data_IF_415847342402
#
_entry.id   IF_415847342402
#
_cell.length_a   1.000
_cell.length_b   1.000
_cell.length_c   1.000
_cell.angle_alpha   90.00
_cell.angle_beta   90.00
_cell.angle_gamma   90.00
#
_symmetry.space_group_name_H-M   'P 1'
#
loop_
_entity.id
_entity.type
_entity.pdbx_description
1 polymer ?
2 non-polymer ?
3 non-polymer ?
4 water ?
#
# COMPACT_ATOMS: atom_id res chain seq x y z
N UNK A 10 -11.57 -19.00 14.28
CA UNK A 10 -11.54 -18.49 15.67
C UNK A 10 -12.27 -17.14 15.69
N UNK A 11 -13.57 -17.27 15.93
CA UNK A 11 -14.44 -16.09 16.05
C UNK A 11 -14.50 -15.70 17.52
N UNK A 12 -14.55 -14.41 17.77
CA UNK A 12 -14.58 -13.88 19.13
C UNK A 12 -16.05 -13.58 19.46
N UNK A 13 -16.41 -13.87 20.69
CA UNK A 13 -17.77 -13.65 21.18
C UNK A 13 -18.29 -12.27 20.80
N UNK A 14 -19.50 -12.22 20.28
CA UNK A 14 -20.13 -10.96 19.86
C UNK A 14 -20.32 -10.12 21.13
N UNK A 15 -19.89 -8.88 21.07
CA UNK A 15 -20.10 -7.94 22.15
C UNK A 15 -21.62 -7.65 22.25
N UNK A 16 -22.00 -7.20 23.44
CA UNK A 16 -23.36 -6.81 23.75
C UNK A 16 -23.97 -5.80 22.83
N UNK A 17 -23.27 -4.76 22.40
CA UNK A 17 -23.88 -3.70 21.62
C UNK A 17 -24.06 -3.94 20.16
N UNK A 18 -23.68 -5.10 19.70
CA UNK A 18 -23.67 -5.36 18.23
C UNK A 18 -24.87 -6.17 17.80
N UNK A 19 -25.68 -5.60 16.96
CA UNK A 19 -26.89 -6.33 16.45
C UNK A 19 -26.44 -7.54 15.64
N UNK A 20 -27.10 -8.66 15.87
CA UNK A 20 -26.77 -9.92 15.20
C UNK A 20 -26.86 -9.80 13.68
N UNK A 21 -27.71 -8.91 13.20
CA UNK A 21 -28.01 -8.77 11.79
C UNK A 21 -26.85 -8.07 11.06
N UNK A 22 -26.05 -7.40 11.90
CA UNK A 22 -24.89 -6.66 11.39
C UNK A 22 -23.67 -7.54 11.31
N UNK A 23 -23.69 -8.73 11.76
CA UNK A 23 -22.55 -9.65 11.71
C UNK A 23 -22.26 -10.20 10.33
N UNK A 24 -20.96 -10.11 9.99
CA UNK A 24 -20.46 -10.64 8.70
C UNK A 24 -18.99 -11.01 8.96
N UNK A 25 -18.72 -12.29 9.03
CA UNK A 25 -17.44 -12.78 9.52
C UNK A 25 -16.41 -12.82 8.35
N UNK A 26 -15.91 -11.70 8.08
CA UNK A 26 -14.80 -11.53 7.07
C UNK A 26 -13.47 -11.53 7.85
N UNK A 27 -12.49 -12.23 7.29
CA UNK A 27 -11.14 -12.34 7.77
C UNK A 27 -10.24 -11.55 6.78
N UNK A 28 -9.84 -10.37 7.20
CA UNK A 28 -8.98 -9.52 6.36
C UNK A 28 -7.65 -10.21 6.02
N UNK A 29 -7.22 -11.22 6.70
CA UNK A 29 -5.99 -11.94 6.45
C UNK A 29 -6.18 -13.20 5.64
N UNK A 30 -7.41 -13.66 5.58
CA UNK A 30 -7.72 -14.87 4.81
C UNK A 30 -9.17 -14.90 4.37
N UNK A 31 -9.49 -14.00 3.49
CA UNK A 31 -10.84 -13.91 2.95
C UNK A 31 -11.11 -15.19 2.15
N UNK A 32 -12.42 -15.38 1.98
CA UNK A 32 -12.95 -16.53 1.34
C UNK A 32 -12.69 -16.75 -0.08
N UNK A 33 -12.91 -15.83 -1.00
CA UNK A 33 -12.64 -16.35 -2.40
C UNK A 33 -11.35 -15.80 -2.95
N UNK A 34 -10.31 -15.97 -2.13
CA UNK A 34 -8.97 -15.47 -2.47
C UNK A 34 -8.55 -16.01 -3.82
N UNK A 35 -8.88 -17.24 -4.10
CA UNK A 35 -8.59 -17.87 -5.40
C UNK A 35 -8.95 -16.98 -6.56
N UNK A 36 -10.09 -16.29 -6.46
CA UNK A 36 -10.60 -15.43 -7.52
C UNK A 36 -9.80 -14.15 -7.73
N UNK A 37 -8.97 -13.83 -6.76
CA UNK A 37 -8.22 -12.53 -6.76
C UNK A 37 -8.53 -11.84 -5.44
N UNK A 38 -7.61 -11.02 -4.95
CA UNK A 38 -7.76 -10.32 -3.71
C UNK A 38 -8.80 -9.22 -3.72
N UNK A 39 -8.87 -8.39 -4.70
CA UNK A 39 -9.80 -7.31 -4.84
C UNK A 39 -11.24 -7.94 -4.93
N UNK A 40 -11.35 -8.97 -5.73
CA UNK A 40 -12.56 -9.79 -5.82
C UNK A 40 -12.99 -10.39 -4.51
N UNK A 41 -12.15 -10.95 -3.69
CA UNK A 41 -12.46 -11.47 -2.38
C UNK A 41 -12.96 -10.43 -1.44
N UNK A 42 -12.39 -9.27 -1.39
CA UNK A 42 -12.86 -8.17 -0.54
C UNK A 42 -14.22 -7.64 -1.05
N UNK A 43 -14.40 -7.60 -2.36
CA UNK A 43 -15.59 -7.06 -2.98
C UNK A 43 -16.90 -7.80 -2.58
N UNK A 44 -16.81 -8.94 -1.96
CA UNK A 44 -17.90 -9.70 -1.44
C UNK A 44 -18.63 -8.85 -0.36
N UNK A 45 -17.93 -7.95 0.26
CA UNK A 45 -18.42 -6.99 1.21
C UNK A 45 -19.40 -6.03 0.56
N UNK A 46 -19.35 -5.87 -0.75
CA UNK A 46 -20.24 -4.85 -1.37
C UNK A 46 -21.47 -5.44 -2.03
N UNK A 47 -21.67 -6.70 -1.86
CA UNK A 47 -22.83 -7.42 -2.45
C UNK A 47 -24.08 -6.90 -1.69
N UNK A 48 -25.17 -6.92 -2.44
CA UNK A 48 -26.52 -6.50 -1.94
C UNK A 48 -26.90 -7.08 -0.61
N UNK A 49 -26.49 -8.24 -0.22
CA UNK A 49 -26.77 -8.87 1.01
C UNK A 49 -25.97 -8.29 2.20
N UNK A 50 -25.04 -7.38 1.90
CA UNK A 50 -24.17 -6.97 3.06
C UNK A 50 -24.55 -5.56 3.40
N UNK A 51 -24.81 -5.34 4.67
CA UNK A 51 -25.10 -4.00 5.19
C UNK A 51 -23.83 -3.12 5.00
N UNK A 52 -23.99 -1.82 4.97
CA UNK A 52 -22.95 -0.84 4.70
C UNK A 52 -21.87 -0.82 5.77
N UNK A 53 -22.28 -1.21 6.96
CA UNK A 53 -21.42 -1.28 8.12
C UNK A 53 -21.63 -2.56 8.85
N UNK A 54 -20.69 -3.46 8.85
CA UNK A 54 -20.71 -4.75 9.44
C UNK A 54 -19.74 -4.92 10.58
N UNK A 55 -19.89 -6.01 11.28
CA UNK A 55 -19.15 -6.46 12.41
C UNK A 55 -18.69 -7.87 12.09
N UNK A 56 -17.38 -8.06 12.24
CA UNK A 56 -16.82 -9.39 11.91
C UNK A 56 -16.27 -9.89 13.21
N UNK A 57 -16.37 -11.18 13.42
CA UNK A 57 -15.87 -11.74 14.69
C UNK A 57 -14.46 -12.27 14.58
N UNK A 58 -13.86 -12.08 13.39
CA UNK A 58 -12.51 -12.60 13.16
C UNK A 58 -11.55 -11.50 13.71
N UNK A 59 -10.36 -11.97 13.97
CA UNK A 59 -9.27 -11.08 14.37
C UNK A 59 -9.67 -10.28 15.60
N UNK A 60 -10.45 -10.94 16.47
CA UNK A 60 -10.90 -10.38 17.71
C UNK A 60 -12.14 -9.52 17.69
N UNK A 61 -12.72 -9.19 16.55
CA UNK A 61 -13.88 -8.38 16.42
C UNK A 61 -13.71 -6.93 16.14
N UNK A 62 -14.28 -6.46 15.04
CA UNK A 62 -14.15 -5.04 14.63
C UNK A 62 -15.24 -4.78 13.61
N UNK A 63 -15.51 -3.52 13.34
CA UNK A 63 -16.38 -3.01 12.33
C UNK A 63 -15.62 -2.91 11.01
N UNK A 64 -16.33 -2.92 9.90
CA UNK A 64 -15.79 -2.69 8.58
C UNK A 64 -16.79 -1.81 7.85
N UNK A 65 -16.50 -0.67 7.40
CA UNK A 65 -17.30 0.13 6.50
C UNK A 65 -17.11 -0.40 5.09
N UNK A 66 -18.15 -0.52 4.26
CA UNK A 66 -18.06 -1.21 2.99
C UNK A 66 -18.26 -0.33 1.78
N UNK A 67 -18.49 0.94 1.99
CA UNK A 67 -18.83 1.85 0.94
C UNK A 67 -17.99 3.12 1.00
N UNK A 68 -17.76 3.58 -0.21
CA UNK A 68 -16.99 4.80 -0.41
C UNK A 68 -17.39 5.92 0.46
N UNK A 69 -18.74 6.15 0.52
CA UNK A 69 -19.27 7.30 1.30
C UNK A 69 -18.85 7.24 2.74
N UNK A 70 -18.96 6.10 3.36
CA UNK A 70 -18.68 5.83 4.72
C UNK A 70 -17.17 5.90 5.01
N UNK A 71 -16.39 5.30 4.14
CA UNK A 71 -14.90 5.28 4.34
C UNK A 71 -14.34 6.69 4.37
N UNK A 72 -14.75 7.54 3.46
CA UNK A 72 -14.39 8.91 3.36
C UNK A 72 -14.82 9.74 4.54
N UNK A 73 -16.04 9.51 5.01
CA UNK A 73 -16.54 10.26 6.19
C UNK A 73 -15.71 9.90 7.40
N UNK A 74 -15.51 8.63 7.58
CA UNK A 74 -14.73 8.13 8.74
C UNK A 74 -13.32 8.70 8.69
N UNK A 75 -12.78 8.84 7.48
CA UNK A 75 -11.45 9.38 7.26
C UNK A 75 -11.33 10.85 7.53
N UNK A 76 -12.34 11.64 7.28
CA UNK A 76 -12.42 13.04 7.52
C UNK A 76 -12.56 13.38 8.98
N UNK A 77 -13.29 12.60 9.70
CA UNK A 77 -13.68 12.63 11.06
C UNK A 77 -12.73 12.27 12.14
N UNK A 78 -11.53 12.78 12.19
CA UNK A 78 -10.52 12.29 13.17
C UNK A 78 -10.92 12.42 14.61
N UNK A 79 -11.90 13.27 14.87
CA UNK A 79 -12.37 13.47 16.27
C UNK A 79 -12.95 12.18 16.82
N UNK A 80 -13.75 11.52 15.96
CA UNK A 80 -14.37 10.24 16.32
C UNK A 80 -13.52 9.05 15.97
N UNK A 81 -12.93 9.13 14.77
CA UNK A 81 -12.11 7.95 14.35
C UNK A 81 -10.63 8.30 14.44
N UNK A 82 -10.00 7.76 15.44
CA UNK A 82 -8.59 8.11 15.72
C UNK A 82 -7.58 7.14 15.16
N UNK A 83 -6.46 7.76 14.72
CA UNK A 83 -5.34 6.98 14.14
C UNK A 83 -4.47 6.32 15.16
N UNK A 84 -4.75 6.58 16.44
CA UNK A 84 -3.94 6.02 17.53
C UNK A 84 -3.67 4.55 17.39
N UNK A 85 -4.68 3.86 16.87
CA UNK A 85 -4.66 2.35 16.81
C UNK A 85 -5.28 2.00 15.46
N UNK A 86 -4.43 2.08 14.40
CA UNK A 86 -4.89 2.00 13.03
C UNK A 86 -4.85 0.65 12.40
N UNK A 87 -4.23 -0.31 13.05
CA UNK A 87 -4.11 -1.67 12.63
C UNK A 87 -4.99 -2.59 13.47
N UNK A 88 -5.40 -3.62 12.78
CA UNK A 88 -6.16 -4.75 13.28
C UNK A 88 -5.23 -5.93 13.02
N UNK A 89 -5.06 -6.82 13.96
CA UNK A 89 -5.72 -6.84 15.25
C UNK A 89 -5.20 -5.78 16.21
N UNK A 90 -5.80 -5.74 17.38
CA UNK A 90 -5.60 -4.72 18.41
C UNK A 90 -4.16 -4.69 18.88
N UNK A 91 -3.57 -5.81 19.17
CA UNK A 91 -2.20 -5.93 19.61
C UNK A 91 -1.26 -5.22 18.61
N UNK A 92 -1.58 -5.41 17.35
CA UNK A 92 -0.82 -4.77 16.26
C UNK A 92 -1.04 -3.25 16.36
N UNK A 93 -2.33 -2.88 16.41
CA UNK A 93 -2.67 -1.46 16.43
C UNK A 93 -2.07 -0.75 17.62
N UNK A 94 -2.03 -1.48 18.73
CA UNK A 94 -1.50 -1.04 19.99
C UNK A 94 0.00 -0.81 19.93
N UNK A 95 0.71 -1.79 19.41
CA UNK A 95 2.17 -1.71 19.25
C UNK A 95 2.58 -0.74 18.15
N UNK A 96 1.65 -0.32 17.33
CA UNK A 96 1.93 0.57 16.16
C UNK A 96 2.19 1.96 16.70
N UNK A 97 3.37 2.54 16.37
CA UNK A 97 3.73 3.85 16.89
C UNK A 97 4.46 4.71 15.85
N UNK A 98 4.24 4.33 14.61
CA UNK A 98 4.77 5.06 13.46
C UNK A 98 4.25 6.46 13.39
N UNK A 99 5.12 7.35 12.87
CA UNK A 99 4.77 8.76 12.71
C UNK A 99 4.85 9.07 11.23
N UNK A 100 3.95 9.85 10.69
CA UNK A 100 2.84 10.52 11.37
C UNK A 100 1.56 9.73 11.54
N UNK A 101 1.54 8.50 11.13
CA UNK A 101 0.36 7.69 10.95
C UNK A 101 -0.40 7.36 12.20
N UNK A 102 0.26 7.42 13.34
CA UNK A 102 -0.36 7.09 14.61
C UNK A 102 -0.75 8.36 15.32
N UNK A 103 -0.85 9.46 14.60
CA UNK A 103 -1.21 10.75 15.17
C UNK A 103 -2.38 11.44 14.47
N UNK A 104 -3.14 12.19 15.27
CA UNK A 104 -4.27 12.96 14.76
C UNK A 104 -3.85 14.41 14.69
N UNK A 105 -4.49 15.18 13.87
CA UNK A 105 -4.25 16.64 13.82
C UNK A 105 -4.62 17.14 15.21
N UNK A 106 -4.01 18.23 15.67
CA UNK A 106 -3.07 19.08 14.93
C UNK A 106 -1.64 18.55 15.02
N UNK A 107 -1.37 17.70 15.97
CA UNK A 107 -0.09 17.06 16.21
C UNK A 107 0.57 16.50 14.97
N UNK A 108 -0.18 15.70 14.22
CA UNK A 108 0.29 15.06 12.99
C UNK A 108 0.99 15.98 12.01
N UNK A 109 0.51 17.17 11.85
CA UNK A 109 0.84 18.17 10.87
C UNK A 109 2.30 18.61 10.74
N UNK A 110 2.99 18.68 11.86
CA UNK A 110 4.39 19.06 11.95
C UNK A 110 5.24 17.90 11.43
N UNK A 111 4.93 16.72 11.92
CA UNK A 111 5.69 15.53 11.46
C UNK A 111 5.43 15.31 9.99
N UNK A 112 4.18 15.52 9.57
CA UNK A 112 3.85 15.37 8.14
C UNK A 112 4.69 16.33 7.31
N UNK A 113 4.84 17.57 7.80
CA UNK A 113 5.60 18.61 7.08
C UNK A 113 7.03 18.12 6.78
N UNK A 114 7.64 17.47 7.72
CA UNK A 114 9.00 16.94 7.65
C UNK A 114 9.13 15.76 6.73
N UNK A 115 8.20 14.79 6.87
CA UNK A 115 8.18 13.59 6.04
C UNK A 115 8.08 14.00 4.57
N UNK A 116 7.41 15.09 4.31
CA UNK A 116 7.21 15.65 3.00
C UNK A 116 8.52 16.17 2.39
N UNK A 117 9.38 16.74 3.26
CA UNK A 117 10.67 17.28 2.82
C UNK A 117 11.47 16.15 2.15
N UNK A 118 11.40 15.00 2.71
CA UNK A 118 12.00 13.80 2.28
C UNK A 118 11.41 13.04 1.10
N UNK A 119 10.11 12.85 1.00
CA UNK A 119 9.42 12.10 -0.04
C UNK A 119 8.66 12.92 -1.03
N UNK A 120 8.45 14.19 -0.76
CA UNK A 120 7.66 15.07 -1.60
C UNK A 120 8.03 15.16 -3.04
N UNK A 121 7.24 15.99 -3.74
CA UNK A 121 7.38 16.35 -5.14
C UNK A 121 8.79 16.64 -5.65
N UNK A 122 9.45 17.59 -5.01
CA UNK A 122 10.79 18.04 -5.40
C UNK A 122 11.82 16.93 -5.32
N UNK A 123 11.68 15.97 -4.46
CA UNK A 123 12.56 14.80 -4.33
C UNK A 123 12.40 13.86 -5.52
N UNK A 124 11.14 13.77 -5.99
CA UNK A 124 10.84 12.85 -7.10
C UNK A 124 11.43 13.40 -8.38
N UNK A 125 11.26 14.72 -8.51
CA UNK A 125 11.74 15.49 -9.64
C UNK A 125 13.26 15.35 -9.77
N UNK A 126 13.91 15.40 -8.64
CA UNK A 126 15.33 15.20 -8.48
C UNK A 126 15.79 13.79 -8.76
N UNK A 127 15.01 12.76 -8.43
CA UNK A 127 15.39 11.38 -8.62
C UNK A 127 14.92 10.77 -9.93
N UNK A 128 14.26 11.52 -10.71
CA UNK A 128 13.62 11.11 -11.90
C UNK A 128 14.51 10.35 -12.85
N UNK A 129 15.66 10.93 -13.17
CA UNK A 129 16.64 10.29 -14.02
C UNK A 129 17.13 9.00 -13.46
N UNK A 130 17.32 8.83 -12.17
CA UNK A 130 17.73 7.51 -11.65
C UNK A 130 16.60 6.48 -11.85
N UNK A 131 15.38 7.04 -11.62
CA UNK A 131 14.21 6.08 -11.69
C UNK A 131 14.20 5.45 -13.08
N UNK A 132 14.24 6.28 -14.07
CA UNK A 132 14.24 5.90 -15.52
C UNK A 132 15.42 5.07 -15.88
N UNK A 133 16.59 5.39 -15.28
CA UNK A 133 17.83 4.66 -15.52
C UNK A 133 17.72 3.26 -15.03
N UNK A 134 17.27 3.10 -13.79
CA UNK A 134 17.15 1.73 -13.24
C UNK A 134 16.08 0.89 -13.94
N UNK A 135 15.02 1.54 -14.31
CA UNK A 135 13.88 0.75 -14.94
C UNK A 135 14.39 0.13 -16.22
N UNK A 136 14.90 0.95 -17.09
CA UNK A 136 15.48 0.59 -18.38
C UNK A 136 16.58 -0.47 -18.27
N UNK A 137 17.45 -0.35 -17.30
CA UNK A 137 18.50 -1.34 -17.06
C UNK A 137 17.99 -2.71 -16.70
N UNK A 138 17.05 -2.71 -15.77
CA UNK A 138 16.43 -3.95 -15.27
C UNK A 138 15.65 -4.67 -16.37
N UNK A 139 14.93 -3.91 -17.16
CA UNK A 139 14.10 -4.44 -18.25
C UNK A 139 15.03 -4.98 -19.35
N UNK A 140 15.93 -4.11 -19.79
CA UNK A 140 16.89 -4.54 -20.87
C UNK A 140 17.59 -5.82 -20.49
N UNK A 141 17.93 -5.99 -19.26
CA UNK A 141 18.55 -7.19 -18.70
C UNK A 141 17.71 -8.42 -18.71
N UNK A 142 16.36 -8.25 -18.58
CA UNK A 142 15.41 -9.33 -18.59
C UNK A 142 15.06 -9.78 -20.01
N UNK A 143 14.84 -8.83 -20.85
CA UNK A 143 14.42 -8.87 -22.21
C UNK A 143 14.80 -10.06 -23.04
N UNK A 144 16.08 -10.41 -23.16
CA UNK A 144 16.55 -11.52 -23.97
C UNK A 144 16.25 -12.88 -23.39
N UNK A 145 15.94 -12.94 -22.13
CA UNK A 145 15.68 -14.17 -21.39
C UNK A 145 14.41 -14.93 -21.78
N UNK A 146 13.41 -14.19 -22.19
CA UNK A 146 12.12 -14.65 -22.57
C UNK A 146 11.27 -15.10 -21.36
N UNK A 147 11.72 -14.88 -20.16
CA UNK A 147 11.05 -15.34 -18.95
C UNK A 147 11.61 -14.75 -17.68
N UNK A 148 10.71 -14.29 -16.80
CA UNK A 148 11.14 -13.92 -15.44
C UNK A 148 10.15 -14.43 -14.39
N UNK A 149 10.36 -14.03 -13.19
CA UNK A 149 9.59 -14.06 -12.00
C UNK A 149 9.20 -12.65 -11.69
N UNK A 150 8.48 -11.85 -12.41
CA UNK A 150 8.32 -10.44 -12.22
C UNK A 150 8.39 -9.96 -10.78
N UNK A 151 7.90 -10.73 -9.83
CA UNK A 151 7.87 -10.24 -8.46
C UNK A 151 9.30 -10.15 -7.93
N UNK A 152 10.02 -11.27 -8.07
CA UNK A 152 11.42 -11.25 -7.60
C UNK A 152 12.35 -10.54 -8.53
N UNK A 153 12.10 -10.55 -9.83
CA UNK A 153 12.95 -9.95 -10.86
C UNK A 153 12.85 -8.49 -11.14
N UNK A 154 11.75 -7.82 -10.84
CA UNK A 154 11.58 -6.42 -11.18
C UNK A 154 10.80 -5.70 -10.07
N UNK A 155 9.60 -6.33 -9.79
CA UNK A 155 8.73 -5.58 -8.82
C UNK A 155 9.40 -5.31 -7.51
N UNK A 156 10.23 -6.15 -6.97
CA UNK A 156 11.02 -5.97 -5.77
C UNK A 156 12.24 -5.08 -5.92
N UNK A 157 13.17 -5.40 -6.81
CA UNK A 157 14.35 -4.62 -7.06
C UNK A 157 14.16 -3.17 -7.38
N UNK A 158 13.29 -2.85 -8.31
CA UNK A 158 13.01 -1.53 -8.85
C UNK A 158 12.73 -0.50 -7.82
N UNK A 159 11.63 -0.72 -7.07
CA UNK A 159 11.21 0.20 -6.05
C UNK A 159 12.17 0.24 -4.89
N UNK A 160 12.64 -0.88 -4.42
CA UNK A 160 13.49 -1.00 -3.24
C UNK A 160 14.88 -0.41 -3.43
N UNK A 161 15.44 -0.67 -4.58
CA UNK A 161 16.77 -0.07 -4.86
C UNK A 161 16.65 1.44 -4.91
N UNK A 162 15.56 1.96 -5.43
CA UNK A 162 15.36 3.41 -5.51
C UNK A 162 15.23 4.07 -4.16
N UNK A 163 14.67 3.33 -3.25
CA UNK A 163 14.42 3.73 -1.89
C UNK A 163 15.75 3.61 -1.11
N UNK A 164 16.48 2.53 -1.33
CA UNK A 164 17.71 2.31 -0.53
C UNK A 164 18.65 3.47 -0.80
N UNK A 165 18.65 3.92 -2.02
CA UNK A 165 19.38 5.03 -2.55
C UNK A 165 19.00 6.33 -1.84
N UNK A 166 17.70 6.55 -1.76
CA UNK A 166 17.12 7.77 -1.23
C UNK A 166 17.38 7.85 0.28
N UNK A 167 17.40 6.70 0.89
CA UNK A 167 17.53 6.52 2.32
C UNK A 167 19.01 6.36 2.71
N UNK A 168 19.83 6.12 1.73
CA UNK A 168 21.27 5.91 1.87
C UNK A 168 21.55 4.66 2.66
N UNK A 169 20.88 3.57 2.32
CA UNK A 169 21.04 2.31 3.06
C UNK A 169 21.56 1.25 2.09
N UNK A 170 22.25 0.27 2.65
CA UNK A 170 22.87 -0.79 1.86
C UNK A 170 21.89 -1.77 1.26
N UNK A 171 22.14 -2.08 -0.02
CA UNK A 171 21.30 -3.04 -0.73
C UNK A 171 21.41 -4.41 -0.11
N UNK A 172 22.41 -4.64 0.69
CA UNK A 172 22.65 -5.94 1.33
C UNK A 172 21.65 -6.16 2.46
N UNK A 173 21.06 -5.05 2.89
CA UNK A 173 20.11 -5.11 4.02
C UNK A 173 18.72 -5.50 3.54
N UNK A 174 18.50 -5.49 2.25
CA UNK A 174 17.18 -5.74 1.67
C UNK A 174 16.46 -6.95 2.20
N UNK A 175 17.09 -8.11 2.05
CA UNK A 175 16.46 -9.38 2.43
C UNK A 175 15.87 -9.33 3.84
N UNK A 176 16.67 -8.78 4.73
CA UNK A 176 16.39 -8.69 6.15
C UNK A 176 15.23 -7.72 6.37
N UNK A 177 15.38 -6.51 5.86
CA UNK A 177 14.37 -5.49 6.02
C UNK A 177 13.00 -5.85 5.45
N UNK A 178 13.04 -6.49 4.30
CA UNK A 178 11.88 -6.93 3.54
C UNK A 178 11.10 -7.95 4.35
N UNK A 179 11.78 -8.91 4.95
CA UNK A 179 11.13 -9.93 5.76
C UNK A 179 10.35 -9.30 6.92
N UNK A 180 10.96 -8.34 7.57
CA UNK A 180 10.34 -7.65 8.68
C UNK A 180 9.14 -6.80 8.25
N UNK A 181 9.24 -6.21 7.10
CA UNK A 181 8.21 -5.32 6.54
C UNK A 181 6.95 -6.11 6.21
N UNK A 182 7.17 -7.27 5.65
CA UNK A 182 6.20 -8.27 5.30
C UNK A 182 5.40 -8.79 6.50
N UNK A 183 6.10 -9.02 7.57
CA UNK A 183 5.60 -9.50 8.84
C UNK A 183 4.59 -8.54 9.42
N UNK A 184 4.75 -7.27 9.10
CA UNK A 184 3.87 -6.21 9.57
C UNK A 184 2.58 -6.08 8.77
N UNK A 185 2.61 -6.35 7.49
CA UNK A 185 1.43 -6.19 6.63
C UNK A 185 0.73 -7.50 6.32
N UNK A 186 1.53 -8.52 6.14
CA UNK A 186 1.02 -9.88 5.82
C UNK A 186 1.59 -10.91 6.76
N UNK A 187 1.31 -10.72 8.05
CA UNK A 187 1.73 -11.61 9.14
C UNK A 187 1.62 -13.08 8.80
N UNK A 188 2.68 -13.74 9.20
CA UNK A 188 3.04 -15.12 8.84
C UNK A 188 2.86 -16.11 9.99
N UNK A 189 2.84 -15.58 11.19
CA UNK A 189 2.67 -16.36 12.42
C UNK A 189 4.03 -16.60 13.06
N UNK A 190 5.06 -16.35 12.28
CA UNK A 190 6.46 -16.52 12.67
C UNK A 190 6.85 -15.56 13.78
N UNK A 191 6.34 -14.33 13.69
CA UNK A 191 6.56 -13.33 14.75
C UNK A 191 5.35 -12.44 14.91
N UNK A 192 5.16 -12.02 16.15
CA UNK A 192 4.12 -11.02 16.53
C UNK A 192 4.51 -9.66 15.93
N UNK A 193 3.61 -8.72 15.92
CA UNK A 193 3.84 -7.38 15.41
C UNK A 193 4.90 -6.68 16.26
N UNK A 194 4.78 -6.76 17.57
CA UNK A 194 5.72 -6.11 18.47
C UNK A 194 7.15 -6.57 18.24
N UNK A 195 7.37 -7.84 18.08
CA UNK A 195 8.68 -8.42 17.79
C UNK A 195 9.23 -7.83 16.46
N UNK A 196 8.40 -7.70 15.46
CA UNK A 196 8.76 -7.26 14.13
C UNK A 196 9.16 -5.80 14.13
N UNK A 197 8.39 -5.02 14.86
CA UNK A 197 8.59 -3.59 15.02
C UNK A 197 9.94 -3.36 15.75
N UNK A 198 10.17 -4.24 16.72
CA UNK A 198 11.36 -4.21 17.53
C UNK A 198 12.64 -4.47 16.77
N UNK A 199 12.63 -5.47 15.93
CA UNK A 199 13.77 -5.84 15.10
C UNK A 199 14.07 -4.75 14.08
N UNK A 200 13.03 -4.10 13.59
CA UNK A 200 13.21 -3.03 12.61
C UNK A 200 13.87 -1.84 13.32
N UNK A 201 13.49 -1.68 14.56
CA UNK A 201 13.86 -0.60 15.43
C UNK A 201 15.30 -0.77 15.90
N UNK A 202 15.69 -2.01 16.09
CA UNK A 202 17.05 -2.41 16.46
C UNK A 202 18.03 -2.05 15.32
N UNK A 203 17.52 -2.21 14.14
CA UNK A 203 18.18 -1.88 12.90
C UNK A 203 18.43 -0.38 12.79
N UNK A 204 17.39 0.41 12.85
CA UNK A 204 17.41 1.84 12.70
C UNK A 204 18.22 2.62 13.71
N UNK A 205 18.04 2.34 14.97
CA UNK A 205 18.67 3.02 16.10
C UNK A 205 20.11 3.44 15.87
N UNK A 206 20.98 2.50 15.66
CA UNK A 206 22.41 2.76 15.38
C UNK A 206 22.61 3.77 14.25
N UNK A 207 21.85 3.52 13.17
CA UNK A 207 21.90 4.28 11.94
C UNK A 207 21.49 5.71 12.17
N UNK A 208 20.41 5.90 12.90
CA UNK A 208 19.93 7.26 13.23
C UNK A 208 21.00 7.93 14.09
N UNK A 209 21.55 7.18 15.03
CA UNK A 209 22.56 7.73 15.96
C UNK A 209 23.69 8.39 15.12
N UNK A 210 24.25 7.57 14.30
CA UNK A 210 25.32 7.83 13.34
C UNK A 210 25.05 9.08 12.52
N UNK A 211 23.85 9.24 12.03
CA UNK A 211 23.43 10.36 11.20
C UNK A 211 23.06 11.62 11.94
N UNK A 212 22.96 11.53 13.25
CA UNK A 212 22.69 12.71 14.08
C UNK A 212 24.08 13.37 14.31
N UNK A 213 25.08 12.51 14.43
CA UNK A 213 26.46 12.94 14.64
C UNK A 213 27.09 13.46 13.33
N UNK A 214 27.04 12.61 12.33
CA UNK A 214 27.55 12.84 10.99
C UNK A 214 26.46 12.78 9.91
N UNK A 215 25.77 13.91 9.75
CA UNK A 215 24.72 14.09 8.79
C UNK A 215 25.14 13.95 7.33
N UNK A 216 24.23 13.30 6.61
CA UNK A 216 24.31 13.15 5.14
C UNK A 216 23.20 14.00 4.51
N UNK A 217 22.98 13.69 3.27
CA UNK A 217 21.99 14.33 2.40
C UNK A 217 20.84 13.35 2.11
N UNK A 218 20.95 12.17 2.63
CA UNK A 218 19.96 11.09 2.50
C UNK A 218 18.70 11.45 3.34
N UNK A 219 17.71 10.57 3.12
CA UNK A 219 16.40 10.75 3.79
C UNK A 219 16.50 10.67 5.29
N UNK A 220 17.19 9.69 5.81
CA UNK A 220 17.34 9.40 7.22
C UNK A 220 18.04 10.52 7.98
N UNK A 221 19.08 11.04 7.32
CA UNK A 221 19.84 12.18 7.83
C UNK A 221 18.94 13.39 7.96
N UNK A 222 18.12 13.61 6.96
CA UNK A 222 17.22 14.80 7.00
C UNK A 222 16.18 14.64 8.09
N UNK A 223 15.64 13.45 8.23
CA UNK A 223 14.66 13.16 9.29
C UNK A 223 15.32 13.33 10.67
N UNK A 224 16.41 12.69 10.90
CA UNK A 224 17.11 12.67 12.20
C UNK A 224 17.58 14.00 12.72
N UNK A 225 17.73 14.94 11.82
CA UNK A 225 18.25 16.30 12.10
C UNK A 225 17.19 17.36 11.92
N UNK A 226 15.98 16.97 11.55
CA UNK A 226 14.87 17.88 11.25
C UNK A 226 14.41 18.66 12.47
N UNK A 227 13.53 19.60 12.22
CA UNK A 227 12.87 20.45 13.20
C UNK A 227 11.36 20.18 13.19
N UNK A 228 10.80 20.11 14.36
CA UNK A 228 9.35 19.93 14.53
C UNK A 228 8.88 20.80 15.69
N UNK A 229 8.00 21.71 15.35
CA UNK A 229 7.41 22.64 16.32
C UNK A 229 8.51 23.52 16.93
N UNK A 230 9.28 24.12 16.02
CA UNK A 230 10.37 25.02 16.37
C UNK A 230 11.58 24.35 16.99
N UNK A 231 11.38 23.24 17.66
CA UNK A 231 12.46 22.49 18.36
C UNK A 231 12.91 21.33 17.52
N UNK A 232 13.94 20.62 17.98
CA UNK A 232 14.54 19.51 17.28
C UNK A 232 13.87 18.17 17.53
N UNK A 233 13.69 17.41 16.46
CA UNK A 233 13.10 16.07 16.58
C UNK A 233 13.94 15.26 17.55
N UNK A 234 13.32 14.47 18.38
CA UNK A 234 14.02 13.56 19.28
C UNK A 234 14.40 12.35 18.44
N UNK A 235 15.09 11.44 19.05
CA UNK A 235 15.63 10.22 18.46
C UNK A 235 14.57 9.16 18.25
N UNK A 236 13.71 9.00 19.25
CA UNK A 236 12.58 8.05 19.19
C UNK A 236 11.62 8.47 18.08
N UNK A 237 11.40 9.76 17.92
CA UNK A 237 10.63 10.38 16.89
C UNK A 237 11.12 10.10 15.48
N UNK A 238 12.45 10.21 15.31
CA UNK A 238 13.02 9.92 13.95
C UNK A 238 12.92 8.43 13.73
N UNK A 239 13.16 7.68 14.79
CA UNK A 239 13.10 6.20 14.67
C UNK A 239 11.74 5.77 14.12
N UNK A 240 10.69 6.30 14.74
CA UNK A 240 9.31 6.14 14.36
C UNK A 240 8.91 6.69 13.04
N UNK A 241 9.42 7.79 12.52
CA UNK A 241 9.15 8.23 11.19
C UNK A 241 9.81 7.25 10.17
N UNK A 242 11.09 6.96 10.45
CA UNK A 242 11.84 6.16 9.46
C UNK A 242 11.20 4.82 9.31
N UNK A 243 10.74 4.29 10.43
CA UNK A 243 10.11 2.94 10.43
C UNK A 243 8.95 2.95 9.41
N UNK A 244 8.19 4.01 9.36
CA UNK A 244 7.12 4.12 8.38
C UNK A 244 7.60 4.23 6.95
N UNK A 245 8.58 5.15 6.76
CA UNK A 245 9.15 5.36 5.40
C UNK A 245 9.59 4.02 4.84
N UNK A 246 10.12 3.21 5.68
CA UNK A 246 10.63 1.91 5.42
C UNK A 246 9.60 0.91 4.88
N UNK A 247 8.49 0.84 5.56
CA UNK A 247 7.34 -0.02 5.15
C UNK A 247 6.76 0.55 3.87
N UNK A 248 6.64 1.86 3.76
CA UNK A 248 6.12 2.49 2.54
C UNK A 248 7.03 2.18 1.37
N UNK A 249 8.35 2.26 1.63
CA UNK A 249 9.36 2.03 0.57
C UNK A 249 9.42 0.61 0.08
N UNK A 250 9.39 -0.37 0.92
CA UNK A 250 9.58 -1.76 0.70
C UNK A 250 8.39 -2.59 0.30
N UNK A 251 7.24 -2.26 0.88
CA UNK A 251 5.99 -2.96 0.75
C UNK A 251 4.90 -2.43 -0.09
N UNK A 252 4.82 -1.28 -0.64
CA UNK A 252 3.68 -0.77 -1.38
C UNK A 252 3.74 -0.85 -2.89
N UNK A 253 4.60 -0.08 -3.48
CA UNK A 253 4.85 -0.01 -4.91
C UNK A 253 5.17 -1.42 -5.41
N UNK A 254 5.83 -2.13 -4.58
CA UNK A 254 6.29 -3.50 -4.91
C UNK A 254 5.13 -4.41 -5.28
N UNK A 255 4.10 -4.31 -4.42
CA UNK A 255 2.88 -5.17 -4.59
C UNK A 255 2.06 -4.66 -5.73
N UNK A 256 1.82 -3.38 -5.80
CA UNK A 256 1.02 -2.77 -6.84
C UNK A 256 1.49 -3.15 -8.23
N UNK A 257 2.83 -3.13 -8.42
CA UNK A 257 3.31 -3.40 -9.81
C UNK A 257 2.91 -4.79 -10.21
N UNK A 258 2.99 -5.72 -9.27
CA UNK A 258 2.64 -7.14 -9.61
C UNK A 258 1.18 -7.28 -10.00
N UNK A 259 0.26 -6.53 -9.31
CA UNK A 259 -1.16 -6.66 -9.65
C UNK A 259 -1.35 -6.18 -11.07
N UNK A 260 -0.79 -5.01 -11.36
CA UNK A 260 -0.90 -4.33 -12.62
C UNK A 260 -0.27 -5.11 -13.77
N UNK A 261 0.84 -5.73 -13.49
CA UNK A 261 1.57 -6.52 -14.52
C UNK A 261 0.87 -7.81 -14.82
N UNK A 262 0.31 -8.41 -13.77
CA UNK A 262 -0.54 -9.62 -13.97
C UNK A 262 -1.70 -9.28 -14.88
N UNK A 263 -2.33 -8.16 -14.69
CA UNK A 263 -3.39 -7.64 -15.52
C UNK A 263 -2.92 -7.42 -16.95
N UNK A 264 -1.79 -6.71 -17.11
CA UNK A 264 -1.29 -6.46 -18.47
C UNK A 264 -0.98 -7.76 -19.20
N UNK A 265 -0.44 -8.72 -18.52
CA UNK A 265 -0.13 -10.02 -19.04
C UNK A 265 -1.35 -10.73 -19.60
N UNK A 266 -2.52 -10.39 -19.09
CA UNK A 266 -3.79 -11.04 -19.56
C UNK A 266 -4.58 -10.20 -20.46
N UNK A 267 -4.22 -9.00 -20.73
CA UNK A 267 -4.99 -8.08 -21.57
C UNK A 267 -4.25 -7.43 -22.67
N UNK A 268 -4.07 -8.19 -23.77
CA UNK A 268 -3.41 -7.72 -24.98
C UNK A 268 -3.92 -6.42 -25.48
N UNK A 269 -5.25 -6.20 -25.31
CA UNK A 269 -5.87 -4.97 -25.82
C UNK A 269 -5.55 -3.77 -24.95
N UNK A 270 -5.24 -3.99 -23.70
CA UNK A 270 -4.89 -2.86 -22.80
C UNK A 270 -3.44 -2.46 -23.08
N UNK A 271 -2.65 -3.47 -23.28
CA UNK A 271 -1.22 -3.23 -23.70
C UNK A 271 -1.19 -2.39 -24.94
N UNK A 272 -1.90 -2.79 -25.98
CA UNK A 272 -1.90 -2.13 -27.28
C UNK A 272 -2.35 -0.72 -27.19
N UNK A 273 -3.34 -0.55 -26.32
CA UNK A 273 -3.95 0.77 -26.18
C UNK A 273 -2.89 1.75 -25.73
N UNK A 274 -2.04 1.33 -24.82
CA UNK A 274 -0.98 2.13 -24.21
C UNK A 274 0.19 2.38 -25.16
N UNK A 275 0.44 1.44 -26.03
CA UNK A 275 1.44 1.51 -27.06
C UNK A 275 1.14 2.51 -28.11
N UNK A 276 -0.07 2.52 -28.70
CA UNK A 276 -0.42 3.48 -29.71
C UNK A 276 -0.81 4.84 -29.25
N UNK A 277 -1.29 4.97 -28.05
CA UNK A 277 -1.87 6.27 -27.55
C UNK A 277 -1.26 6.55 -26.19
N UNK A 278 0.03 6.84 -26.20
CA UNK A 278 0.86 7.04 -25.02
C UNK A 278 0.41 8.14 -24.09
N UNK A 279 -0.34 9.07 -24.64
CA UNK A 279 -0.90 10.19 -23.90
C UNK A 279 -1.89 9.73 -22.82
N UNK A 280 -2.18 8.45 -22.80
CA UNK A 280 -3.15 7.80 -21.95
C UNK A 280 -2.57 7.13 -20.74
N UNK A 281 -1.26 6.98 -20.69
CA UNK A 281 -0.58 6.33 -19.59
C UNK A 281 -0.96 6.85 -18.21
N UNK A 282 -1.02 8.13 -18.05
CA UNK A 282 -1.33 8.80 -16.79
C UNK A 282 -2.72 8.40 -16.32
N UNK A 283 -3.65 8.41 -17.21
CA UNK A 283 -5.06 8.08 -17.07
C UNK A 283 -5.22 6.62 -16.75
N UNK A 284 -4.48 5.80 -17.48
CA UNK A 284 -4.39 4.37 -17.26
C UNK A 284 -3.82 4.07 -15.90
N UNK A 285 -2.86 4.91 -15.46
CA UNK A 285 -2.16 4.60 -14.18
C UNK A 285 -3.21 4.79 -13.05
N UNK A 286 -3.95 5.82 -13.16
CA UNK A 286 -5.01 6.15 -12.17
C UNK A 286 -6.07 5.04 -12.13
N UNK A 287 -6.42 4.55 -13.30
CA UNK A 287 -7.43 3.49 -13.44
C UNK A 287 -6.98 2.26 -12.80
N UNK A 288 -5.69 1.88 -13.01
CA UNK A 288 -5.08 0.72 -12.31
C UNK A 288 -4.97 0.96 -10.86
N UNK A 289 -4.63 2.17 -10.39
CA UNK A 289 -4.59 2.45 -8.95
C UNK A 289 -6.01 2.20 -8.36
N UNK A 290 -7.03 2.47 -9.16
CA UNK A 290 -8.43 2.22 -8.67
C UNK A 290 -8.73 0.75 -8.57
N UNK A 291 -8.57 0.03 -9.66
CA UNK A 291 -8.92 -1.41 -9.75
C UNK A 291 -8.04 -2.29 -8.94
N UNK A 292 -6.74 -1.89 -8.81
CA UNK A 292 -5.81 -2.76 -8.10
C UNK A 292 -5.32 -2.16 -6.81
N UNK A 293 -6.18 -1.36 -6.19
CA UNK A 293 -6.05 -0.83 -4.82
C UNK A 293 -5.76 -1.93 -3.87
N UNK A 294 -4.89 -1.69 -2.85
CA UNK A 294 -4.40 -2.74 -2.00
C UNK A 294 -4.15 -2.53 -0.54
N UNK A 295 -4.42 -1.36 0.02
CA UNK A 295 -4.21 -1.10 1.42
C UNK A 295 -5.60 -1.09 2.15
N UNK A 296 -5.59 -1.71 3.28
CA UNK A 296 -6.70 -1.66 4.24
C UNK A 296 -6.24 -1.44 5.65
N UNK A 297 -6.47 -0.25 6.16
CA UNK A 297 -6.26 -0.04 7.63
C UNK A 297 -7.54 0.54 8.22
N UNK A 298 -7.45 1.07 9.46
CA UNK A 298 -8.68 1.59 10.12
C UNK A 298 -8.32 2.57 11.18
N UNK A 299 -9.27 2.80 12.10
CA UNK A 299 -9.23 3.79 13.16
C UNK A 299 -9.84 3.22 14.44
N UNK A 300 -9.77 3.96 15.51
CA UNK A 300 -10.28 3.49 16.82
C UNK A 300 -11.30 4.47 17.32
N UNK A 301 -12.38 3.95 17.96
CA UNK A 301 -13.39 4.95 18.43
C UNK A 301 -12.83 5.61 19.68
N UNK A 302 -12.91 6.92 19.67
CA UNK A 302 -12.44 7.74 20.82
C UNK A 302 -13.59 7.85 21.86
N UNK A 303 -14.78 7.47 21.42
CA UNK A 303 -15.98 7.55 22.25
C UNK A 303 -17.16 6.86 21.52
N UNK A 304 -18.22 6.76 22.33
CA UNK A 304 -19.49 6.16 21.80
C UNK A 304 -20.00 7.19 20.79
N UNK A 305 -20.39 6.69 19.65
CA UNK A 305 -20.81 7.61 18.57
C UNK A 305 -21.73 6.77 17.67
N UNK A 306 -22.74 7.44 17.21
CA UNK A 306 -23.74 6.85 16.34
C UNK A 306 -23.47 7.30 14.92
N UNK A 307 -23.10 6.34 14.11
CA UNK A 307 -22.66 6.61 12.72
C UNK A 307 -23.58 5.81 11.79
N UNK A 308 -24.32 6.50 10.98
CA UNK A 308 -25.25 5.92 9.99
C UNK A 308 -26.19 4.94 10.67
N UNK A 309 -26.75 5.40 11.79
CA UNK A 309 -27.65 4.68 12.64
C UNK A 309 -27.10 3.50 13.35
N UNK A 310 -25.79 3.24 13.30
CA UNK A 310 -25.21 2.07 14.06
C UNK A 310 -24.47 2.70 15.26
N UNK A 311 -24.61 2.07 16.42
CA UNK A 311 -23.96 2.55 17.64
C UNK A 311 -22.53 2.03 17.81
N UNK A 312 -21.64 3.02 17.77
CA UNK A 312 -20.18 2.57 17.88
C UNK A 312 -19.81 2.84 19.33
N UNK A 313 -19.11 1.92 19.96
CA UNK A 313 -18.67 2.14 21.33
C UNK A 313 -17.21 2.58 21.38
N UNK A 314 -16.91 3.37 22.39
CA UNK A 314 -15.51 3.87 22.58
C UNK A 314 -14.59 2.67 22.61
N UNK A 315 -13.49 2.67 21.87
CA UNK A 315 -12.52 1.55 21.93
C UNK A 315 -12.73 0.53 20.82
N UNK A 316 -13.83 0.70 20.08
CA UNK A 316 -14.13 -0.22 18.98
C UNK A 316 -13.13 0.18 17.84
N UNK A 317 -12.63 -0.86 17.24
CA UNK A 317 -11.79 -0.52 16.00
C UNK A 317 -12.70 -0.70 14.81
N UNK A 318 -12.55 0.08 13.76
CA UNK A 318 -13.28 -0.14 12.51
C UNK A 318 -12.24 -0.12 11.34
N UNK A 319 -12.39 -1.09 10.49
CA UNK A 319 -11.50 -1.18 9.28
C UNK A 319 -12.17 -0.35 8.21
N UNK A 320 -11.53 0.64 7.67
CA UNK A 320 -11.98 1.51 6.62
C UNK A 320 -11.05 1.19 5.41
N UNK A 321 -11.36 0.12 4.69
CA UNK A 321 -10.56 -0.33 3.57
C UNK A 321 -10.39 0.66 2.45
N UNK A 322 -9.17 1.29 2.33
CA UNK A 322 -9.03 2.26 1.21
C UNK A 322 -9.33 1.58 -0.12
N UNK A 323 -9.06 0.30 -0.16
CA UNK A 323 -9.21 -0.53 -1.37
C UNK A 323 -10.67 -0.55 -1.89
N UNK A 324 -11.61 -0.41 -0.98
CA UNK A 324 -13.04 -0.65 -1.32
C UNK A 324 -13.71 0.48 -2.00
N UNK A 325 -13.34 1.70 -1.67
CA UNK A 325 -13.87 2.91 -2.21
C UNK A 325 -14.13 2.90 -3.70
N UNK A 326 -13.05 2.62 -4.47
CA UNK A 326 -13.14 2.76 -5.93
C UNK A 326 -13.72 1.52 -6.58
N UNK A 327 -13.89 0.49 -5.79
CA UNK A 327 -14.50 -0.75 -6.22
C UNK A 327 -16.03 -0.73 -6.04
N UNK A 328 -16.47 0.29 -5.36
CA UNK A 328 -17.89 0.55 -5.05
C UNK A 328 -18.62 1.04 -6.25
N UNK A 329 -19.67 0.28 -6.70
CA UNK A 329 -20.48 0.67 -7.83
C UNK A 329 -21.19 1.99 -7.67
N UNK A 330 -21.45 2.43 -6.46
CA UNK A 330 -22.11 3.74 -6.24
C UNK A 330 -21.11 4.83 -6.64
N UNK A 331 -19.85 4.45 -6.78
CA UNK A 331 -18.74 5.33 -7.11
C UNK A 331 -18.26 5.16 -8.54
N UNK A 332 -18.05 3.93 -8.98
CA UNK A 332 -17.58 3.68 -10.35
C UNK A 332 -18.52 2.65 -11.01
N UNK A 333 -19.09 3.02 -12.12
CA UNK A 333 -19.94 2.03 -12.87
C UNK A 333 -19.03 0.88 -13.28
N UNK A 334 -19.51 -0.34 -13.37
CA UNK A 334 -18.78 -1.53 -13.71
C UNK A 334 -17.37 -1.53 -13.10
N UNK A 335 -17.28 -1.62 -11.79
CA UNK A 335 -16.05 -1.46 -11.05
C UNK A 335 -14.95 -2.43 -11.32
N UNK A 336 -15.22 -3.66 -11.60
CA UNK A 336 -14.28 -4.73 -11.79
C UNK A 336 -13.66 -4.70 -13.20
N UNK A 337 -14.14 -3.86 -14.01
CA UNK A 337 -13.76 -3.68 -15.40
C UNK A 337 -12.78 -2.46 -15.46
N UNK A 338 -11.70 -2.74 -16.22
CA UNK A 338 -10.65 -1.74 -16.38
C UNK A 338 -10.97 -0.98 -17.68
N UNK A 339 -11.10 0.30 -17.54
CA UNK A 339 -11.41 1.21 -18.64
C UNK A 339 -10.56 2.46 -18.53
N UNK A 340 -9.56 2.57 -19.39
CA UNK A 340 -8.65 3.71 -19.41
C UNK A 340 -9.32 4.98 -19.80
N UNK A 341 -10.47 4.98 -20.40
CA UNK A 341 -11.21 6.16 -20.83
C UNK A 341 -12.37 6.61 -19.93
N UNK A 342 -12.37 6.20 -18.69
CA UNK A 342 -13.44 6.67 -17.75
C UNK A 342 -13.40 8.18 -17.61
N UNK A 343 -14.56 8.79 -17.62
CA UNK A 343 -14.73 10.20 -17.38
C UNK A 343 -14.18 10.61 -16.02
N UNK A 344 -14.32 9.72 -15.07
CA UNK A 344 -13.92 10.02 -13.66
C UNK A 344 -13.48 8.75 -12.97
N UNK A 345 -12.26 8.75 -12.48
CA UNK A 345 -11.71 7.60 -11.76
C UNK A 345 -11.73 8.03 -10.28
N UNK A 346 -12.65 7.43 -9.54
CA UNK A 346 -12.79 7.76 -8.11
C UNK A 346 -12.20 6.63 -7.30
N UNK A 347 -11.29 6.95 -6.38
CA UNK A 347 -10.65 5.97 -5.52
C UNK A 347 -10.18 6.70 -4.27
N UNK A 348 -9.68 5.99 -3.32
CA UNK A 348 -8.99 6.52 -2.09
C UNK A 348 -7.79 5.62 -1.88
N UNK A 349 -7.17 5.20 -2.99
CA UNK A 349 -6.01 4.29 -2.96
C UNK A 349 -4.88 4.79 -2.08
N UNK A 350 -4.65 6.08 -2.11
CA UNK A 350 -3.58 6.73 -1.33
C UNK A 350 -4.13 7.37 -0.05
N UNK A 351 -5.32 6.93 0.32
CA UNK A 351 -6.01 7.37 1.55
C UNK A 351 -6.86 8.60 1.35
N UNK A 352 -7.27 9.16 2.50
CA UNK A 352 -8.24 10.30 2.48
C UNK A 352 -8.21 10.92 3.87
N UNK A 353 -8.45 12.20 3.90
CA UNK A 353 -8.36 13.00 5.11
C UNK A 353 -6.93 13.52 5.29
N UNK A 354 -6.59 13.75 6.57
CA UNK A 354 -5.29 14.41 6.83
C UNK A 354 -4.11 13.49 6.63
N UNK A 355 -4.32 12.21 6.41
CA UNK A 355 -3.35 11.18 6.24
C UNK A 355 -3.00 10.82 4.81
N UNK A 356 -3.40 11.51 3.82
CA UNK A 356 -3.08 11.21 2.39
C UNK A 356 -1.63 10.80 2.20
N UNK A 357 -1.31 9.82 1.35
CA UNK A 357 0.03 9.35 1.09
C UNK A 357 0.90 10.56 0.65
N UNK A 358 1.98 10.69 1.39
CA UNK A 358 3.03 11.65 1.01
C UNK A 358 3.85 11.08 -0.15
N UNK A 359 4.02 9.78 -0.18
CA UNK A 359 4.79 9.09 -1.20
C UNK A 359 4.08 8.73 -2.48
N UNK A 360 2.93 9.34 -2.67
CA UNK A 360 2.05 9.00 -3.81
C UNK A 360 2.71 9.39 -5.11
N UNK A 361 3.34 10.56 -5.07
CA UNK A 361 4.07 11.17 -6.21
C UNK A 361 5.23 10.31 -6.68
N UNK A 362 5.93 9.73 -5.77
CA UNK A 362 7.01 8.78 -6.01
C UNK A 362 6.42 7.51 -6.62
N UNK A 363 5.33 7.05 -5.94
CA UNK A 363 4.67 5.82 -6.40
C UNK A 363 4.20 5.90 -7.82
N UNK A 364 3.56 6.95 -8.22
CA UNK A 364 3.05 7.23 -9.52
C UNK A 364 4.18 7.29 -10.58
N UNK A 365 5.29 7.91 -10.16
CA UNK A 365 6.42 8.09 -11.14
C UNK A 365 6.98 6.76 -11.47
N UNK A 366 7.15 5.88 -10.53
CA UNK A 366 7.61 4.56 -10.61
C UNK A 366 6.71 3.67 -11.45
N UNK A 367 5.41 3.96 -11.34
CA UNK A 367 4.41 3.15 -12.11
C UNK A 367 4.48 3.56 -13.57
N UNK A 368 4.37 4.83 -13.83
CA UNK A 368 4.34 5.40 -15.13
C UNK A 368 5.63 5.02 -15.93
N UNK A 369 6.74 5.00 -15.25
CA UNK A 369 8.04 4.65 -15.90
C UNK A 369 8.02 3.21 -16.28
N UNK A 370 7.65 2.38 -15.31
CA UNK A 370 7.58 0.94 -15.56
C UNK A 370 6.71 0.64 -16.77
N UNK A 371 5.53 1.26 -16.84
CA UNK A 371 4.61 0.90 -17.94
C UNK A 371 5.25 1.28 -19.26
N UNK A 372 5.72 2.52 -19.30
CA UNK A 372 6.25 3.10 -20.56
C UNK A 372 7.40 2.27 -21.09
N UNK A 373 8.31 1.95 -20.20
CA UNK A 373 9.56 1.30 -20.47
C UNK A 373 9.44 -0.17 -20.70
N UNK A 374 8.55 -0.81 -19.96
CA UNK A 374 8.26 -2.22 -20.16
C UNK A 374 7.67 -2.45 -21.53
N UNK A 375 6.65 -1.72 -21.88
CA UNK A 375 5.90 -1.84 -23.11
C UNK A 375 6.73 -1.51 -24.35
N UNK A 376 7.68 -0.60 -24.15
CA UNK A 376 8.60 -0.20 -25.19
C UNK A 376 9.43 -1.38 -25.60
N UNK A 377 9.97 -2.13 -24.67
CA UNK A 377 10.82 -3.26 -24.91
C UNK A 377 10.12 -4.59 -25.05
N UNK A 378 9.12 -4.85 -24.21
CA UNK A 378 8.43 -6.16 -24.21
C UNK A 378 6.91 -5.92 -24.35
N UNK A 379 6.54 -5.62 -25.58
CA UNK A 379 5.17 -5.27 -25.94
C UNK A 379 4.19 -6.43 -25.79
N UNK A 380 4.71 -7.62 -25.86
CA UNK A 380 3.93 -8.86 -25.90
C UNK A 380 4.60 -9.84 -24.96
N UNK A 381 3.76 -10.28 -24.01
CA UNK A 381 4.13 -11.22 -22.96
C UNK A 381 2.83 -11.83 -22.40
N UNK A 382 2.99 -12.86 -21.59
CA UNK A 382 1.88 -13.49 -20.91
C UNK A 382 2.35 -14.25 -19.70
N UNK A 383 1.34 -14.71 -18.94
CA UNK A 383 1.57 -15.52 -17.77
C UNK A 383 2.09 -16.88 -18.27
N UNK A 384 2.98 -17.41 -17.46
CA UNK A 384 3.58 -18.72 -17.86
C UNK A 384 2.46 -19.77 -17.84
N UNK A 385 2.49 -20.64 -18.82
CA UNK A 385 1.53 -21.73 -18.92
C UNK A 385 1.62 -22.62 -17.69
N UNK A 386 0.47 -22.69 -17.02
CA UNK A 386 0.25 -23.60 -15.93
C UNK A 386 0.72 -23.05 -14.60
N UNK A 387 0.90 -21.74 -14.56
CA UNK A 387 1.25 -21.10 -13.30
C UNK A 387 -0.12 -20.64 -12.77
N UNK A 388 -0.30 -20.90 -11.50
CA UNK A 388 -1.53 -20.44 -10.78
C UNK A 388 -1.07 -19.21 -9.97
N UNK A 389 -1.53 -18.04 -10.33
CA UNK A 389 -1.14 -16.82 -9.61
C UNK A 389 -1.87 -16.75 -8.28
N UNK A 390 -1.12 -16.62 -7.19
CA UNK A 390 -1.77 -16.51 -5.87
C UNK A 390 -1.60 -15.16 -5.22
N UNK A 391 -2.74 -14.65 -4.77
CA UNK A 391 -2.80 -13.39 -4.04
C UNK A 391 -2.69 -13.64 -2.57
N UNK A 392 -2.31 -12.61 -1.82
CA UNK A 392 -2.20 -12.66 -0.35
C UNK A 392 -2.93 -11.45 0.21
N UNK A 393 -3.63 -11.64 1.31
CA UNK A 393 -4.37 -10.52 1.91
C UNK A 393 -3.75 -10.02 3.18
N UNK A 394 -3.99 -8.77 3.53
CA UNK A 394 -3.54 -8.20 4.79
C UNK A 394 -3.78 -6.74 4.78
N UNK A 395 -3.00 -6.02 5.58
CA UNK A 395 -2.98 -4.56 5.57
C UNK A 395 -2.59 -4.09 4.20
N UNK A 396 -1.60 -4.77 3.62
CA UNK A 396 -1.17 -4.46 2.22
C UNK A 396 -1.28 -5.78 1.53
N UNK A 397 -1.99 -5.83 0.40
CA UNK A 397 -2.20 -7.14 -0.26
C UNK A 397 -1.07 -7.36 -1.27
N UNK A 398 -0.82 -8.63 -1.53
CA UNK A 398 0.21 -8.96 -2.53
C UNK A 398 -0.01 -10.06 -3.45
N UNK A 399 0.97 -10.23 -4.39
CA UNK A 399 1.01 -11.37 -5.33
C UNK A 399 2.21 -12.20 -4.87
N UNK A 400 2.08 -13.46 -4.70
CA UNK A 400 3.08 -14.40 -4.27
C UNK A 400 4.29 -14.55 -5.20
N UNK A 401 4.01 -14.65 -6.47
CA UNK A 401 5.01 -14.81 -7.53
C UNK A 401 4.30 -14.59 -8.83
N UNK A 402 5.02 -14.11 -9.83
CA UNK A 402 4.36 -13.89 -11.13
C UNK A 402 5.32 -14.30 -12.26
N UNK A 403 5.22 -15.55 -12.67
CA UNK A 403 6.02 -16.06 -13.78
C UNK A 403 5.46 -15.60 -15.09
N UNK A 404 6.21 -14.81 -15.88
CA UNK A 404 5.94 -14.33 -17.18
C UNK A 404 6.82 -15.07 -18.22
N UNK A 405 6.39 -15.09 -19.46
CA UNK A 405 7.03 -15.66 -20.61
C UNK A 405 6.80 -14.76 -21.80
N UNK A 406 7.74 -14.77 -22.73
CA UNK A 406 7.65 -13.93 -23.93
C UNK A 406 8.67 -14.48 -24.97
N UNK A 407 8.44 -14.07 -26.17
CA UNK A 407 9.32 -14.47 -27.30
C UNK A 407 10.29 -13.31 -27.50
N UNK A 408 11.54 -13.59 -27.26
CA UNK A 408 12.62 -12.59 -27.37
C UNK A 408 12.58 -11.94 -28.74
N UNK A 409 12.12 -12.67 -29.74
CA UNK A 409 12.07 -12.18 -31.13
C UNK A 409 11.11 -11.05 -31.31
N UNK A 410 10.17 -10.90 -30.33
CA UNK A 410 9.17 -9.83 -30.44
C UNK A 410 9.60 -8.63 -29.65
N UNK A 411 10.67 -8.80 -28.86
CA UNK A 411 11.14 -7.65 -28.06
C UNK A 411 11.85 -6.65 -28.94
N UNK A 412 12.12 -5.49 -28.33
CA UNK A 412 12.81 -4.38 -28.93
C UNK A 412 13.89 -3.82 -28.00
N UNK A 413 15.12 -3.91 -28.46
CA UNK A 413 16.22 -3.28 -27.68
C UNK A 413 16.07 -1.78 -27.94
N UNK A 414 16.46 -1.04 -26.96
CA UNK A 414 16.50 0.42 -26.96
C UNK A 414 17.94 0.82 -26.53
X LIG B 1 0.17 6.96 4.12
X LIG B 1 -1.17 4.03 0.47
X LIG B 1 3.32 4.34 -1.36
X LIG B 1 4.71 6.83 2.51
X LIG B 1 -0.59 6.13 3.29
X LIG B 1 -2.00 5.80 3.44
X LIG B 1 -2.32 4.92 2.49
X LIG B 1 -1.17 4.84 1.56
X LIG B 1 -3.68 4.29 2.11
X LIG B 1 -2.89 6.32 4.59
X LIG B 1 -3.00 5.40 5.78
X LIG B 1 -3.96 5.83 6.86
X LIG B 1 -4.68 6.81 6.58
X LIG B 1 -3.89 5.06 7.86
X LIG B 1 -0.04 3.83 -0.32
X LIG B 1 -0.05 3.16 -1.58
X LIG B 1 1.18 3.26 -2.13
X LIG B 1 2.00 3.97 -1.15
X LIG B 1 -1.29 2.50 -2.25
X LIG B 1 1.71 2.80 -3.47
X LIG B 1 1.21 2.04 -4.40
X LIG B 1 4.10 5.05 -0.46
X LIG B 1 5.54 5.34 -0.63
X LIG B 1 5.93 5.97 0.47
X LIG B 1 4.75 6.09 1.36
X LIG B 1 6.35 4.94 -1.84
X LIG B 1 7.26 6.64 0.89
X LIG B 1 8.41 5.96 0.72
X LIG B 1 3.60 7.22 3.25
X LIG B 1 3.55 8.12 4.37
X LIG B 1 2.32 8.11 4.85
X LIG B 1 1.52 7.18 4.05
X LIG B 1 4.81 8.91 4.86
X LIG B 1 1.71 8.91 6.02
X LIG B 1 1.22 10.30 5.68
X LIG B 1 0.61 11.08 6.82
X LIG B 1 0.35 12.29 6.60
X LIG B 1 0.32 10.50 7.88
X LIG B 1 -0.14 5.58 2.14
X LIG B 1 1.22 4.33 -0.05
X LIG B 1 3.71 5.44 0.75
X LIG B 1 2.35 6.68 3.03
X LIG B 1 1.81 5.53 1.51
X LIG C 1 3.18 2.79 4.58
X LIG C 1 2.27 1.74 4.52
X LIG C 1 1.28 1.76 3.50
X LIG C 1 1.20 2.83 2.64
X LIG C 1 2.16 3.85 2.67
X LIG C 1 3.12 3.85 3.68
#
# INVERSE_FOLDING_TARGET
TTETIQSNANLAPLPPHVPEHLVFDFDMYNPSNLSAGVQEAWAVLQESNVPDLVWTRCNGGHWIATRGQLIREAYEDYRHFSSECPFIPREAGEAYDFIPTSMDPPEQRQFRALANQVVGMPVVDKLENRIQELACSLIESLRPQGQCNFTEDYAEPFPIRIFMLLAGLPEEDIPHLKYLTDQMTRPDGSMTFAEAKEALYDYLIPIIEQRRQKPGTDAISIVANGQVNGRPITSDEAKRMCGLLLVGGLDTVVNFLSFSMEFLAKSPEHRQELIERPERIPAACEELLRRFSLVADGRILTSDYEFHGVQLKKGDQILLPQMLSGLDERENACPMHVDFSRQKVSHTTFGHGSHLCLGQHLARREIIVTLKEWLTRIPDFSIAPGAQIQHKSGIVSGVQALPLVWDPATTKAV
HEM CHA CHB CHC CHD C1A C2A C3A C4A CMA CAA CBA CGA O1A O2A C1B C2B C3B C4B CMB CAB CBB C1C C2C C3C C4C CMC CAC CBC C1D C2D C3D C4D CMD CAD CBD CGD O1D O2D NA NB NC ND FE
BNZ C1 C2 C3 C4 C5 C6
#
